data_IF_205747401604
#
_entry.id   IF_205747401604
#
_cell.length_a   1.000
_cell.length_b   1.000
_cell.length_c   1.000
_cell.angle_alpha   90.00
_cell.angle_beta   90.00
_cell.angle_gamma   90.00
#
_symmetry.space_group_name_H-M   'P 1'
#
loop_
_entity.id
_entity.type
_entity.pdbx_description
1 polymer ?
#
# COMPACT_ATOMS: atom_id res chain seq x y z
N UNK A 1 -16.92 20.14 -21.76
CA UNK A 1 -17.98 19.11 -20.90
C UNK A 1 -16.88 18.96 -19.79
N UNK A 2 -18.13 19.27 -18.90
CA UNK A 2 -17.99 19.61 -17.29
C UNK A 2 -17.80 18.15 -16.66
N UNK A 3 -16.81 17.98 -16.09
CA UNK A 3 -17.04 16.57 -14.72
C UNK A 3 -16.95 17.10 -13.73
N UNK A 4 -17.91 16.39 -12.82
CA UNK A 4 -18.50 16.65 -11.62
C UNK A 4 -17.41 15.65 -10.43
N UNK A 5 -17.09 16.40 -9.52
CA UNK A 5 -16.20 15.57 -8.80
C UNK A 5 -17.05 15.39 -7.30
N UNK A 6 -17.73 13.81 -6.82
CA UNK A 6 -18.41 13.74 -6.12
C UNK A 6 -17.97 12.48 -5.27
N UNK A 7 -18.72 12.33 -3.89
CA UNK A 7 -17.92 11.51 -3.13
C UNK A 7 -18.35 9.75 -3.12
N UNK A 8 -19.03 9.29 -4.49
CA UNK A 8 -19.53 8.32 -4.72
C UNK A 8 -18.18 8.13 -6.23
N UNK A 9 -17.49 8.85 -6.49
CA UNK A 9 -16.24 8.59 -7.64
C UNK A 9 -15.53 7.69 -6.35
N UNK A 10 -15.24 6.55 -7.56
CA UNK A 10 -14.23 5.41 -7.54
C UNK A 10 -13.06 5.85 -7.72
N UNK A 11 -12.77 5.86 -8.81
CA UNK A 11 -11.27 6.29 -9.64
C UNK A 11 -11.57 7.66 -10.64
N UNK A 12 -10.39 8.74 -10.29
CA UNK A 12 -10.12 9.60 -11.28
C UNK A 12 -8.75 9.68 -11.22
N UNK A 13 -8.82 9.31 -13.23
CA UNK A 13 -7.18 9.07 -12.91
C UNK A 13 -6.67 9.64 -14.43
N UNK A 14 -5.44 9.94 -14.59
CA UNK A 14 -4.61 10.40 -15.87
C UNK A 14 -3.28 11.33 -15.37
N UNK A 15 -3.33 11.98 -16.08
CA UNK A 15 -1.67 12.85 -15.80
C UNK A 15 -2.21 14.37 -15.96
N UNK A 16 -1.63 15.15 -14.79
CA UNK A 16 -1.82 16.27 -14.29
C UNK A 16 -0.27 17.03 -13.69
N UNK A 17 -0.03 18.19 -14.37
CA UNK A 17 1.11 18.67 -14.13
C UNK A 17 0.91 19.55 -13.30
N UNK A 18 -0.11 20.04 -12.81
CA UNK A 18 -0.34 21.22 -11.34
C UNK A 18 -0.73 21.03 -10.52
N UNK A 19 -0.12 21.41 -9.67
CA UNK A 19 -0.31 20.88 -7.97
C UNK A 19 -1.84 21.88 -7.87
N UNK A 20 -1.83 22.40 -8.36
CA UNK A 20 -3.26 23.32 -8.33
C UNK A 20 -4.15 22.49 -8.55
N UNK A 21 -4.76 21.59 -8.89
CA UNK A 21 -5.44 20.69 -9.44
C UNK A 21 -5.61 19.73 -8.54
N UNK A 22 -5.05 19.42 -7.33
CA UNK A 22 -5.12 18.47 -6.36
C UNK A 22 -5.53 19.29 -5.00
N UNK A 23 -4.49 21.12 -4.99
CA UNK A 23 -5.52 21.32 -4.37
C UNK A 23 -6.89 21.83 -4.27
N UNK A 24 -7.31 22.31 -5.76
CA UNK A 24 -8.78 22.20 -5.39
C UNK A 24 -9.62 21.16 -5.01
N UNK A 25 -8.89 19.92 -5.68
CA UNK A 25 -9.90 18.87 -5.08
C UNK A 25 -10.37 18.67 -3.27
N UNK A 26 -9.05 18.68 -2.95
CA UNK A 26 -9.11 19.48 -1.43
C UNK A 26 -10.06 20.50 -0.89
N UNK A 27 -9.69 21.81 -1.65
CA UNK A 27 -10.48 22.99 -0.80
C UNK A 27 -11.90 22.55 -1.23
N UNK A 28 -12.23 21.57 -2.68
CA UNK A 28 -13.94 20.80 -2.36
C UNK A 28 -14.31 20.18 -1.82
N UNK A 29 -13.39 19.64 -1.25
CA UNK A 29 -13.51 18.46 0.02
C UNK A 29 -13.65 18.88 0.68
N UNK A 30 -12.84 20.02 1.40
CA UNK A 30 -13.63 21.06 2.83
C UNK A 30 -14.29 22.11 2.81
N UNK A 31 -14.74 22.46 1.62
CA UNK A 31 -15.97 23.66 1.56
C UNK A 31 -16.56 22.76 1.65
N UNK A 32 -16.86 22.05 1.86
CA UNK A 32 -18.47 20.90 1.18
C UNK A 32 -18.42 19.90 2.23
N UNK A 33 -17.75 19.91 3.81
CA UNK A 33 -17.23 18.99 4.10
C UNK A 33 -17.60 17.46 4.06
N UNK A 34 -16.91 17.22 2.76
CA UNK A 34 -17.62 15.70 1.78
C UNK A 34 -15.93 14.66 1.98
N UNK A 35 -16.29 13.51 2.31
CA UNK A 35 -15.67 12.89 2.39
C UNK A 35 -15.40 11.53 1.15
N UNK A 36 -14.76 11.28 0.58
CA UNK A 36 -14.63 10.45 -0.87
C UNK A 36 -13.71 9.10 -0.25
N UNK A 37 -14.27 8.08 0.60
CA UNK A 37 -14.75 7.07 1.36
C UNK A 37 -14.12 5.68 -0.12
N UNK A 38 -15.04 5.90 -1.02
CA UNK A 38 -15.24 5.25 -2.25
C UNK A 38 -14.13 5.26 -3.24
N UNK A 39 -13.10 6.43 -3.17
CA UNK A 39 -12.02 7.16 -3.73
C UNK A 39 -10.64 6.26 -3.49
N UNK A 40 -10.43 5.37 -4.50
CA UNK A 40 -9.04 4.62 -4.41
C UNK A 40 -8.10 5.30 -5.92
N UNK A 41 -8.37 6.09 -6.46
CA UNK A 41 -6.94 6.42 -7.22
C UNK A 41 -7.71 8.15 -7.58
N UNK A 42 -6.72 8.85 -7.99
CA UNK A 42 -6.44 10.23 -8.62
C UNK A 42 -5.40 10.52 -9.73
N UNK A 43 -5.14 11.19 -10.20
CA UNK A 43 -4.65 11.23 -11.14
C UNK A 43 -3.09 11.37 -10.59
N UNK A 44 -2.16 11.03 -11.48
CA UNK A 44 -0.86 11.34 -11.27
C UNK A 44 -0.66 12.29 -11.45
N UNK A 45 0.93 13.42 -10.46
CA UNK A 45 1.21 14.01 -10.75
C UNK A 45 2.19 14.28 -11.60
N UNK A 46 2.73 15.38 -12.30
CA UNK A 46 3.51 14.74 -13.83
C UNK A 46 5.29 14.94 -13.65
N UNK A 47 5.17 15.44 -12.30
CA UNK A 47 6.30 16.00 -11.71
C UNK A 47 7.21 14.88 -10.78
N UNK A 48 8.13 15.29 -10.55
CA UNK A 48 9.21 14.47 -8.90
C UNK A 48 7.82 14.39 -7.65
N UNK A 49 8.18 13.54 -6.75
CA UNK A 49 7.04 13.03 -6.10
C UNK A 49 5.48 13.26 -6.16
N UNK A 50 5.43 12.72 -7.53
CA UNK A 50 4.08 11.84 -7.57
C UNK A 50 3.09 11.19 -6.62
N UNK A 51 3.93 10.05 -6.36
CA UNK A 51 3.39 9.47 -4.87
C UNK A 51 3.31 10.11 -3.67
N UNK A 52 3.95 11.18 -3.21
CA UNK A 52 3.31 12.12 -2.33
C UNK A 52 2.36 12.73 -2.43
N UNK A 53 2.57 13.67 -3.37
CA UNK A 53 0.99 14.72 -3.86
C UNK A 53 -0.17 13.57 -3.66
N UNK A 54 -0.09 12.71 -4.49
CA UNK A 54 -1.07 11.42 -4.60
C UNK A 54 -1.96 11.11 -2.96
N UNK A 55 -0.92 10.73 -2.26
CA UNK A 55 -1.13 10.40 -0.94
C UNK A 55 -1.84 11.51 0.19
N UNK A 56 -0.79 12.99 -0.21
CA UNK A 56 -1.38 13.59 0.69
C UNK A 56 -2.81 13.87 0.60
N UNK A 57 -3.17 13.99 -1.02
CA UNK A 57 -4.44 14.51 -1.82
C UNK A 57 -5.35 13.77 -1.45
N UNK A 58 -5.45 11.94 -0.98
CA UNK A 58 -6.23 10.93 -0.63
C UNK A 58 -6.26 11.25 0.85
N UNK A 59 -5.47 11.50 1.46
CA UNK A 59 -5.69 11.50 2.75
C UNK A 59 -6.78 12.67 3.30
N UNK A 60 -6.44 14.05 2.87
CA UNK A 60 -7.11 14.74 2.89
C UNK A 60 -8.62 14.67 2.49
N UNK A 61 -8.45 13.63 1.07
CA UNK A 61 -9.86 13.29 1.09
C UNK A 61 -10.21 12.39 1.76
N UNK A 62 -9.78 11.53 2.96
CA UNK A 62 -10.18 10.69 3.95
C UNK A 62 -10.75 9.40 2.86
N UNK A 63 -9.83 8.85 2.10
CA UNK A 63 -9.91 7.86 0.98
C UNK A 63 -9.47 6.70 2.21
N UNK A 64 -10.55 5.63 1.52
CA UNK A 64 -10.31 4.34 2.22
C UNK A 64 -9.25 3.57 1.38
N UNK A 65 -8.84 3.71 0.49
CA UNK A 65 -8.07 3.37 0.01
C UNK A 65 -6.78 4.24 -1.01
N UNK A 66 -5.67 3.73 -1.22
CA UNK A 66 -4.54 3.78 -1.28
C UNK A 66 -3.72 3.04 -2.16
N UNK A 67 -2.96 3.64 -3.29
CA UNK A 67 -1.70 2.74 -3.75
C UNK A 67 -0.86 3.60 -4.32
N UNK A 68 0.15 2.99 -3.76
CA UNK A 68 1.64 3.48 -3.77
C UNK A 68 2.52 3.00 -4.96
N UNK A 69 3.19 3.24 -5.76
CA UNK A 69 4.72 3.06 -6.72
C UNK A 69 5.46 3.30 -5.51
N UNK A 70 6.09 1.96 -5.90
CA UNK A 70 7.56 1.79 -4.92
C UNK A 70 8.55 1.74 -5.88
N UNK A 71 9.41 2.39 -5.84
CA UNK A 71 10.86 2.72 -6.54
C UNK A 71 12.09 1.81 -6.01
N UNK A 72 13.11 1.25 -6.86
CA UNK A 72 14.39 0.84 -5.86
C UNK A 72 15.01 2.18 -5.29
N UNK A 73 16.31 1.96 -4.35
CA UNK A 73 17.06 2.75 -3.84
C UNK A 73 17.46 4.19 -3.99
N UNK A 74 17.58 4.41 -5.17
CA UNK A 74 19.03 5.49 -5.41
C UNK A 74 18.08 6.75 -5.89
N UNK A 75 16.87 6.97 -6.18
CA UNK A 75 16.37 7.71 -5.90
C UNK A 75 15.03 8.40 -4.89
N UNK A 76 14.47 7.25 -4.95
CA UNK A 76 13.18 7.14 -4.59
C UNK A 76 12.65 7.10 -2.76
N UNK A 77 13.90 6.97 -2.24
CA UNK A 77 14.32 6.28 -0.40
C UNK A 77 13.25 7.95 0.07
N UNK A 78 13.31 8.84 -0.26
CA UNK A 78 12.65 10.12 0.57
C UNK A 78 11.33 10.66 0.17
N UNK A 79 10.78 10.11 -1.21
CA UNK A 79 9.97 9.97 -1.32
C UNK A 79 8.83 8.60 -0.70
N UNK A 80 9.01 7.80 -0.80
CA UNK A 80 8.56 6.23 -0.05
C UNK A 80 8.28 6.53 1.44
N UNK A 81 9.34 7.12 1.84
CA UNK A 81 9.47 7.86 3.50
C UNK A 81 8.36 8.67 3.67
N UNK A 82 8.05 9.35 2.91
CA UNK A 82 6.68 10.45 2.91
C UNK A 82 5.47 10.38 3.22
N UNK A 83 5.51 9.16 1.84
CA UNK A 83 4.24 8.51 1.83
C UNK A 83 3.63 7.24 2.79
N UNK A 84 5.18 6.92 3.64
CA UNK A 84 4.67 5.95 4.99
C UNK A 84 4.51 6.83 6.01
N UNK A 85 5.11 8.43 6.14
CA UNK A 85 5.12 8.95 7.51
C UNK A 85 3.31 9.83 7.16
N UNK A 86 2.38 9.24 6.11
CA UNK A 86 1.05 9.84 5.99
C UNK A 86 0.02 8.57 6.33
N UNK A 87 0.57 7.41 6.48
CA UNK A 87 0.32 6.33 6.94
C UNK A 87 -0.74 6.56 7.77
N UNK A 88 -0.20 7.00 9.10
CA UNK A 88 -1.34 6.41 9.80
C UNK A 88 -1.63 7.81 10.33
N UNK A 89 -1.96 8.44 9.56
CA UNK A 89 -2.97 9.55 9.59
C UNK A 89 -4.36 10.19 8.74
N UNK A 90 -4.07 8.61 8.13
CA UNK A 90 -5.26 8.06 7.47
C UNK A 90 -6.12 7.54 8.45
N UNK A 91 -7.44 8.58 8.40
CA UNK A 91 -8.46 7.72 9.41
C UNK A 91 -9.18 6.34 9.13
N UNK A 92 -9.58 6.14 7.56
CA UNK A 92 -10.23 5.05 7.22
C UNK A 92 -9.46 4.32 6.05
N UNK A 93 -8.26 4.10 5.93
CA UNK A 93 -7.43 3.61 5.31
C UNK A 93 -8.00 1.57 5.38
N UNK A 94 -8.81 1.57 4.16
CA UNK A 94 -8.55 -0.37 4.68
C UNK A 94 -7.97 -0.69 3.45
N UNK A 95 -7.60 -0.11 2.61
CA UNK A 95 -7.00 -0.86 1.32
C UNK A 95 -5.71 -0.51 0.97
N UNK A 96 -4.71 -0.92 0.94
CA UNK A 96 -3.67 -0.61 0.61
C UNK A 96 -2.36 -1.05 -0.70
N UNK A 97 -2.14 -0.43 -1.79
CA UNK A 97 -2.02 -1.49 -2.82
C UNK A 97 -0.09 -0.75 -2.95
N UNK A 98 1.07 -1.60 -2.78
CA UNK A 98 2.26 -1.36 -3.02
C UNK A 98 2.75 -2.13 -4.53
N UNK A 99 2.91 -1.00 -5.48
CA UNK A 99 3.49 -1.50 -6.71
C UNK A 99 4.73 -1.42 -6.92
N UNK A 100 5.77 -2.11 -8.03
CA UNK A 100 7.21 -2.06 -8.06
C UNK A 100 7.96 -2.77 -7.55
N UNK A 101 8.95 -2.49 -7.07
CA UNK A 101 9.96 -2.87 -6.64
C UNK A 101 10.53 -2.46 -4.85
N UNK A 102 10.78 -3.30 -3.96
CA UNK A 102 11.83 -3.46 -3.18
C UNK A 102 12.86 -4.06 -3.05
N UNK A 103 13.87 -3.36 -1.77
CA UNK A 103 15.12 -4.07 -2.15
C UNK A 103 14.90 -5.54 -1.13
N UNK A 104 14.10 -5.09 0.10
CA UNK A 104 13.83 -6.13 1.22
C UNK A 104 12.49 -6.23 1.63
N UNK A 105 11.91 -7.33 2.16
CA UNK A 105 11.06 -7.87 2.66
C UNK A 105 10.55 -6.65 4.12
N UNK A 106 11.96 -6.20 4.73
CA UNK A 106 11.86 -5.47 5.91
C UNK A 106 11.37 -3.83 5.74
N UNK A 107 11.30 -3.45 4.63
CA UNK A 107 10.77 -2.42 4.14
C UNK A 107 9.30 -2.47 4.38
N UNK A 108 8.46 -3.46 4.14
CA UNK A 108 7.30 -3.91 4.46
C UNK A 108 6.77 -3.35 6.29
N UNK A 109 7.52 -3.59 7.16
CA UNK A 109 7.39 -3.18 8.62
C UNK A 109 6.70 -2.15 9.16
N UNK A 110 7.55 -0.71 7.88
CA UNK A 110 7.06 0.59 8.50
C UNK A 110 5.43 0.54 8.09
N UNK A 111 5.41 0.26 7.35
CA UNK A 111 4.04 0.25 6.60
C UNK A 111 2.28 -0.64 7.19
N UNK A 112 3.30 -1.92 7.80
CA UNK A 112 1.92 -2.19 8.78
C UNK A 112 2.12 -1.75 10.24
N UNK A 113 2.83 -1.20 10.53
CA UNK A 113 3.05 -0.18 11.71
C UNK A 113 2.47 0.79 11.77
N UNK A 114 2.37 1.56 10.93
CA UNK A 114 1.21 2.92 10.84
C UNK A 114 -0.06 2.60 10.04
N UNK A 115 -0.38 1.50 10.09
CA UNK A 115 -1.61 0.95 9.39
C UNK A 115 -2.71 0.58 10.19
N UNK A 116 -2.93 0.76 11.34
CA UNK A 116 -4.09 -0.36 12.14
C UNK A 116 -5.27 -0.12 11.70
N UNK A 117 -5.57 0.51 10.62
CA UNK A 117 -7.25 0.35 10.09
C UNK A 117 -7.36 -0.49 8.88
N UNK A 118 -5.82 -1.00 8.37
CA UNK A 118 -6.42 -1.47 7.00
C UNK A 118 -6.26 -2.73 7.16
N UNK A 119 -7.14 -3.60 6.55
CA UNK A 119 -7.57 -4.82 6.02
C UNK A 119 -7.37 -5.60 5.14
N UNK A 120 -6.37 -4.47 4.05
CA UNK A 120 -6.10 -5.61 2.84
C UNK A 120 -4.58 -4.95 2.41
N UNK A 121 -3.77 -5.45 2.63
CA UNK A 121 -2.82 -4.89 1.95
C UNK A 121 -2.29 -5.88 0.14
N UNK A 122 -2.50 -5.36 -0.31
CA UNK A 122 -1.89 -5.48 -1.78
C UNK A 122 -0.75 -5.67 -2.34
N UNK A 123 0.30 -6.46 -2.97
CA UNK A 123 1.46 -6.19 -3.78
C UNK A 123 0.94 -6.59 -5.63
N UNK A 124 1.09 -5.35 -5.93
CA UNK A 124 0.96 -5.51 -7.71
C UNK A 124 2.44 -5.25 -8.04
N UNK A 125 2.87 -6.30 -9.02
CA UNK A 125 3.79 -6.49 -9.81
C UNK A 125 4.92 -5.94 -8.78
N UNK A 126 5.39 -6.60 -7.68
CA UNK A 126 6.18 -6.97 -7.03
C UNK A 126 7.09 -7.60 -7.23
N UNK A 127 8.77 -7.03 -7.20
CA UNK A 127 9.68 -7.67 -7.46
C UNK A 127 10.49 -7.19 -6.48
N UNK A 128 10.98 -8.40 -5.52
CA UNK A 128 12.30 -7.94 -4.61
C UNK A 128 13.53 -8.27 -5.37
N UNK A 129 14.15 -7.34 -4.82
CA UNK A 129 15.87 -7.22 -5.39
C UNK A 129 16.71 -8.72 -5.15
N UNK A 130 17.64 -9.09 -5.61
CA UNK A 130 18.39 -9.66 -5.78
C UNK A 130 19.01 -10.84 -4.70
N UNK A 131 19.37 -9.21 -3.55
CA UNK A 131 19.92 -9.35 -1.89
C UNK A 131 19.29 -10.33 -1.40
N UNK A 132 18.00 -10.98 -1.65
CA UNK A 132 16.64 -11.73 -1.00
C UNK A 132 17.06 -13.17 -0.93
N UNK A 133 17.65 -13.55 -2.41
CA UNK A 133 17.75 -14.61 -2.34
C UNK A 133 17.93 -15.99 -1.61
N UNK A 134 19.25 -15.11 -0.42
CA UNK A 134 20.01 -15.87 0.26
C UNK A 134 19.35 -15.95 1.56
N UNK A 135 18.46 -15.16 2.19
CA UNK A 135 17.74 -15.55 2.88
C UNK A 135 16.93 -16.80 3.42
N UNK A 136 17.32 -17.23 4.47
CA UNK A 136 16.84 -18.06 5.14
C UNK A 136 15.71 -17.42 5.83
N UNK A 137 14.68 -19.14 6.25
CA UNK A 137 13.58 -18.86 7.39
C UNK A 137 13.89 -18.38 8.86
N UNK A 138 15.30 -18.83 9.26
CA UNK A 138 15.89 -18.68 10.40
C UNK A 138 16.29 -17.13 10.35
N UNK A 139 16.96 -16.22 9.47
CA UNK A 139 17.10 -15.10 9.33
C UNK A 139 16.01 -14.23 9.61
N UNK A 140 14.92 -14.68 9.14
CA UNK A 140 13.69 -13.79 9.10
C UNK A 140 12.95 -14.33 10.48
N UNK A 141 13.31 -15.42 11.01
CA UNK A 141 12.91 -15.35 12.49
C UNK A 141 13.41 -14.58 13.25
N UNK A 142 14.65 -15.10 13.38
CA UNK A 142 15.33 -13.61 14.83
C UNK A 142 15.15 -12.74 14.26
N UNK A 143 14.98 -11.75 13.17
CA UNK A 143 14.56 -10.30 13.20
C UNK A 143 13.36 -10.09 13.56
N UNK A 144 12.54 -10.88 13.39
CA UNK A 144 10.81 -10.36 13.83
C UNK A 144 11.23 -10.50 15.05
N UNK A 145 12.20 -11.34 16.09
CA UNK A 145 12.57 -11.67 17.73
C UNK A 145 12.89 -10.24 17.70
N UNK A 146 14.11 -10.10 17.47
CA UNK A 146 14.99 -8.96 17.69
C UNK A 146 14.03 -7.63 17.62
N UNK A 147 13.58 -7.61 16.65
CA UNK A 147 12.80 -6.34 16.13
C UNK A 147 11.17 -6.09 17.20
N UNK A 148 11.02 -7.39 17.81
CA UNK A 148 9.85 -7.26 18.37
C UNK A 148 8.47 -7.24 17.67
N UNK A 149 8.37 -7.97 16.69
CA UNK A 149 7.37 -7.55 15.64
C UNK A 149 6.01 -7.88 16.56
N UNK A 150 4.83 -7.47 16.47
CA UNK A 150 3.97 -6.74 16.97
C UNK A 150 2.62 -7.57 15.62
N UNK A 151 1.95 -8.40 16.45
CA UNK A 151 0.92 -8.74 15.43
C UNK A 151 -0.04 -7.66 14.98
N UNK A 152 -0.35 -7.63 13.61
CA UNK A 152 -1.76 -5.73 13.45
C UNK A 152 -2.80 -7.32 12.75
N UNK A 153 -4.01 -7.21 14.24
CA UNK A 153 -5.29 -7.73 13.80
C UNK A 153 -6.31 -7.16 13.05
N UNK A 154 -6.07 -5.59 12.71
CA UNK A 154 -7.19 -5.53 11.85
C UNK A 154 -7.35 -6.12 10.02
N UNK A 155 -5.64 -6.63 9.99
CA UNK A 155 -5.50 -7.30 8.59
C UNK A 155 -6.07 -8.27 8.70
N UNK A 156 -7.30 -8.87 7.23
CA UNK A 156 -7.43 -9.64 7.01
C UNK A 156 -6.99 -10.30 6.00
N UNK A 157 -6.67 -9.40 5.05
CA UNK A 157 -6.27 -9.96 3.79
C UNK A 157 -4.87 -9.54 3.69
N UNK A 158 -3.71 -10.51 2.70
CA UNK A 158 -3.15 -10.11 2.18
C UNK A 158 -2.66 -10.62 0.64
N UNK A 159 -2.70 -9.77 -0.55
CA UNK A 159 -2.79 -10.43 -1.49
C UNK A 159 -1.56 -10.47 -2.88
N UNK A 160 -0.80 -11.14 -3.16
CA UNK A 160 0.12 -10.86 -4.16
C UNK A 160 -0.23 -11.03 -5.81
N UNK A 161 -0.63 -9.94 -6.33
CA UNK A 161 -1.26 -10.03 -7.52
C UNK A 161 -0.01 -9.69 -8.79
N UNK A 162 0.20 -10.43 -9.60
CA UNK A 162 1.19 -10.60 -10.62
C UNK A 162 2.62 -10.45 -10.15
N UNK A 163 2.58 -10.57 -9.23
CA UNK A 163 4.14 -10.47 -7.73
C UNK A 163 4.83 -11.91 -7.93
N UNK A 164 6.49 -11.52 -7.63
CA UNK A 164 7.23 -12.39 -7.23
C UNK A 164 6.57 -13.08 -5.41
N UNK A 165 6.35 -14.09 -5.31
CA UNK A 165 6.28 -14.82 -4.00
C UNK A 165 7.38 -15.23 -3.36
N UNK A 166 7.95 -14.87 -3.14
CA UNK A 166 9.20 -14.36 -2.00
C UNK A 166 8.89 -15.59 -0.22
N UNK A 167 9.57 -16.31 0.09
CA UNK A 167 9.87 -16.91 1.14
C UNK A 167 10.32 -16.46 1.91
N UNK A 168 10.94 -15.49 2.11
CA UNK A 168 11.28 -14.56 3.19
C UNK A 168 10.40 -13.51 3.45
N UNK A 169 9.82 -12.97 2.43
CA UNK A 169 8.77 -11.95 2.68
C UNK A 169 7.11 -12.89 3.30
N UNK A 170 7.17 -14.19 3.02
CA UNK A 170 5.77 -14.61 3.19
C UNK A 170 6.43 -15.30 4.73
N UNK A 171 7.47 -15.08 5.37
CA UNK A 171 7.66 -15.76 6.73
C UNK A 171 7.29 -14.44 7.50
N UNK A 172 7.85 -13.23 7.37
CA UNK A 172 8.01 -12.08 8.00
C UNK A 172 6.54 -11.81 8.14
N UNK A 173 5.69 -12.00 7.22
CA UNK A 173 4.21 -11.81 6.91
C UNK A 173 3.03 -12.17 7.73
N UNK A 174 3.23 -13.58 7.73
CA UNK A 174 2.86 -15.06 8.55
C UNK A 174 3.16 -14.03 10.30
N UNK A 175 4.53 -14.25 10.50
CA UNK A 175 4.63 -13.95 11.91
C UNK A 175 3.98 -12.05 12.26
N UNK A 176 3.54 -11.00 11.46
CA UNK A 176 3.14 -9.36 11.38
C UNK A 176 1.57 -10.00 11.80
N UNK A 177 0.88 -10.95 11.16
CA UNK A 177 -0.68 -11.00 11.08
C UNK A 177 -1.25 -11.65 11.96
N UNK A 178 -2.73 -11.43 12.14
CA UNK A 178 -3.61 -12.23 13.11
C UNK A 178 -3.96 -13.69 12.15
N UNK A 179 -4.47 -14.61 13.59
CA UNK A 179 -4.35 -15.87 12.60
C UNK A 179 -5.73 -16.19 11.69
N UNK A 180 -6.22 -14.89 11.74
CA UNK A 180 -7.79 -14.92 10.81
C UNK A 180 -7.07 -14.28 9.52
N UNK A 181 -6.28 -13.63 9.26
CA UNK A 181 -5.57 -13.40 8.02
C UNK A 181 -5.60 -14.34 6.55
N UNK A 182 -5.98 -14.17 6.01
CA UNK A 182 -5.65 -14.42 4.60
C UNK A 182 -4.95 -14.37 3.73
N UNK A 183 -3.68 -15.05 3.22
CA UNK A 183 -1.93 -14.80 2.14
C UNK A 183 -2.70 -15.39 1.02
N UNK A 184 -2.92 -14.26 0.25
CA UNK A 184 -3.53 -15.42 -1.28
C UNK A 184 -2.79 -14.84 -2.40
N UNK A 185 -2.03 -15.95 -3.29
CA UNK A 185 -2.15 -15.11 -4.66
C UNK A 185 -2.75 -15.50 -5.79
N UNK A 186 -3.06 -14.28 -6.56
CA UNK A 186 -3.77 -13.87 -7.80
C UNK A 186 -2.81 -14.27 -8.79
N UNK A 187 -2.77 -15.41 -9.84
CA UNK A 187 -1.69 -15.10 -10.90
C UNK A 187 -3.12 -14.68 -11.98
N UNK A 188 -2.40 -13.59 -12.82
CA UNK A 188 -2.94 -12.62 -13.86
C UNK A 188 -3.39 -14.06 -15.15
N UNK A 189 -4.85 -14.31 -14.86
CA UNK A 189 -5.66 -15.82 -15.46
C UNK A 189 -4.86 -17.04 -15.15
N UNK A 190 -4.83 -17.29 -14.18
CA UNK A 190 -5.31 -18.58 -13.54
C UNK A 190 -5.50 -18.83 -12.22
N UNK A 191 -6.87 -18.98 -11.70
CA UNK A 191 -6.96 -19.52 -10.28
C UNK A 191 -6.23 -20.65 -9.95
N UNK A 192 -5.39 -20.37 -9.12
CA UNK A 192 -4.52 -21.28 -8.30
C UNK A 192 -5.01 -20.94 -7.09
N UNK A 193 -5.83 -22.17 -6.72
CA UNK A 193 -6.47 -21.19 -5.21
C UNK A 193 -6.23 -22.74 -4.48
N UNK A 194 -4.71 -21.79 -3.88
CA UNK A 194 -4.34 -22.35 -2.26
C UNK A 194 -5.31 -22.20 -1.28
N UNK A 195 -5.65 -23.27 -0.73
CA UNK A 195 -6.83 -23.09 0.38
C UNK A 195 -6.26 -22.69 1.95
N UNK A 196 -7.18 -22.32 2.96
CA UNK A 196 -6.82 -21.65 4.35
C UNK A 196 -5.68 -23.01 5.03
N UNK A 197 -4.53 -22.29 5.12
CA UNK A 197 -3.58 -22.65 5.51
C UNK A 197 -4.08 -22.57 7.34
N UNK A 198 -4.88 -24.14 7.19
CA UNK A 198 -4.31 -24.63 8.96
C UNK A 198 -3.68 -25.21 9.20
N UNK A 199 -2.96 -24.68 10.42
CA UNK A 199 -2.05 -24.92 11.69
C UNK A 199 -2.41 -26.51 12.08
#
# INVERSE_FOLDING_TARGET
MDIAFTPTMEELTGLVYTKKFFNILVSIAERYSLEFVNLKRIPKYAHDNDGYMSARTLKQLQASALSIDIQPFSYAETLNWKVIKLLDKFKYLRSLELKGEIDTWSIVDPVLKKCHTLETLTFYGLHIGDFETSTDRQEVHSWVIIHKVIKEFSLKAIEFKSSVFSPPLIEYLINHVGERATIRRSASNQDDFMGPVNL
#
